data_IF_987559219540
#
_entry.id   IF_987559219540
#
_cell.length_a   1.000
_cell.length_b   1.000
_cell.length_c   1.000
_cell.angle_alpha   90.00
_cell.angle_beta   90.00
_cell.angle_gamma   90.00
#
_symmetry.space_group_name_H-M   'P 1'
#
loop_
_entity.id
_entity.type
_entity.pdbx_description
1 polymer ?
#
# COMPACT_ATOMS: atom_id res chain seq x y z
N UNK A 1 -1.92 6.65 -55.56
CA UNK A 1 -2.36 7.54 -55.01
C UNK A 1 -3.37 6.64 -53.81
N UNK A 2 -4.84 5.95 -53.74
CA UNK A 2 -5.41 5.27 -52.86
C UNK A 2 -4.50 4.25 -52.02
N UNK A 3 -3.88 3.57 -52.80
CA UNK A 3 -3.57 2.46 -52.06
C UNK A 3 -2.12 2.94 -51.05
N UNK A 4 -1.44 4.66 -51.64
CA UNK A 4 -0.49 4.68 -50.81
C UNK A 4 -0.93 5.48 -49.51
N UNK A 5 -2.10 6.49 -49.47
CA UNK A 5 -3.15 7.50 -48.60
C UNK A 5 -3.37 5.90 -47.55
N UNK A 6 -4.13 4.67 -48.18
CA UNK A 6 -3.78 3.90 -47.64
C UNK A 6 -3.19 3.01 -46.19
N UNK A 7 -1.86 3.12 -46.76
CA UNK A 7 -1.11 2.58 -45.92
C UNK A 7 -0.28 3.21 -45.20
N UNK A 8 -0.40 4.95 -45.29
CA UNK A 8 -0.62 6.12 -44.25
C UNK A 8 -1.46 6.17 -43.49
N UNK A 9 -2.80 5.47 -43.54
CA UNK A 9 -3.78 5.39 -42.31
C UNK A 9 -3.83 4.67 -41.50
N UNK A 10 -3.22 3.33 -42.05
CA UNK A 10 -2.89 2.38 -41.05
C UNK A 10 -1.61 2.30 -40.11
N UNK A 11 -0.59 2.69 -40.64
CA UNK A 11 0.42 3.65 -39.97
C UNK A 11 0.41 4.59 -39.05
N UNK A 12 -0.88 5.39 -39.16
CA UNK A 12 -1.36 6.53 -37.76
C UNK A 12 -2.41 5.57 -36.73
N UNK A 13 -3.29 4.69 -37.18
CA UNK A 13 -4.21 3.74 -36.36
C UNK A 13 -3.05 2.93 -35.13
N UNK A 14 -2.12 2.80 -35.93
CA UNK A 14 -0.96 2.03 -34.73
C UNK A 14 -0.08 2.63 -34.05
N UNK A 15 -0.31 3.67 -34.47
CA UNK A 15 0.70 5.16 -33.20
C UNK A 15 -0.09 5.70 -32.76
N UNK A 16 -1.19 5.98 -33.17
CA UNK A 16 -2.39 6.34 -31.73
C UNK A 16 -2.91 5.09 -30.75
N UNK A 17 -2.69 3.80 -31.50
CA UNK A 17 -3.36 2.56 -30.18
C UNK A 17 -1.84 2.71 -29.59
N UNK A 18 -0.92 2.73 -30.19
CA UNK A 18 0.67 2.68 -29.10
C UNK A 18 0.52 3.57 -28.02
N UNK A 19 0.17 5.01 -28.58
CA UNK A 19 0.10 6.49 -27.77
C UNK A 19 -0.63 6.18 -26.67
N UNK A 20 -1.68 5.60 -27.12
CA UNK A 20 -2.84 5.64 -26.10
C UNK A 20 -2.66 4.77 -25.16
N UNK A 21 -2.10 3.63 -25.21
CA UNK A 21 -1.59 2.48 -23.89
C UNK A 21 -0.81 3.22 -23.02
N UNK A 22 0.73 3.92 -23.91
CA UNK A 22 1.42 4.63 -22.91
C UNK A 22 1.22 5.45 -22.31
N UNK A 23 -0.22 6.20 -22.61
CA UNK A 23 -0.57 7.35 -21.86
C UNK A 23 -1.18 6.54 -20.65
N UNK A 24 -2.56 5.79 -20.63
CA UNK A 24 -3.18 4.84 -19.90
C UNK A 24 -1.86 4.44 -18.89
N UNK A 25 -1.11 3.76 -19.11
CA UNK A 25 0.22 3.02 -18.15
C UNK A 25 0.53 3.98 -17.86
N UNK A 26 0.99 5.51 -18.54
CA UNK A 26 1.78 6.30 -17.18
C UNK A 26 0.39 7.05 -16.53
N UNK A 27 -0.60 7.11 -16.69
CA UNK A 27 -1.72 7.55 -15.66
C UNK A 27 -1.70 6.77 -14.65
N UNK A 28 -1.83 5.36 -14.45
CA UNK A 28 -1.74 4.58 -13.92
C UNK A 28 -0.93 4.22 -12.57
N UNK A 29 0.45 4.72 -13.57
CA UNK A 29 1.90 4.60 -12.35
C UNK A 29 2.01 5.89 -12.01
N UNK A 30 1.60 7.28 -12.40
CA UNK A 30 1.17 8.21 -11.81
C UNK A 30 0.01 7.98 -10.25
N UNK A 31 -0.49 7.73 -10.37
CA UNK A 31 -1.82 7.18 -9.92
C UNK A 31 -1.35 6.47 -8.55
N UNK A 32 -0.34 4.98 -8.98
CA UNK A 32 0.24 4.13 -7.48
C UNK A 32 1.54 5.16 -6.84
N UNK A 33 1.70 5.83 -7.70
CA UNK A 33 2.86 6.48 -7.06
C UNK A 33 2.40 7.38 -5.89
N UNK A 34 1.23 8.34 -6.47
CA UNK A 34 0.77 9.39 -5.38
C UNK A 34 0.02 8.26 -4.43
N UNK A 35 -0.66 7.43 -4.36
CA UNK A 35 -1.01 6.51 -3.44
C UNK A 35 0.16 5.80 -2.34
N UNK A 36 1.13 5.63 -2.43
CA UNK A 36 2.21 5.00 -2.90
C UNK A 36 2.96 5.80 -1.42
N UNK A 37 3.23 7.32 -1.99
CA UNK A 37 3.92 8.43 -1.52
C UNK A 37 2.84 8.40 0.13
N UNK A 38 1.79 8.20 0.29
CA UNK A 38 1.37 8.01 2.04
C UNK A 38 2.10 7.21 3.09
N UNK A 39 2.63 6.38 2.10
CA UNK A 39 2.94 5.18 3.16
C UNK A 39 4.77 4.88 2.30
N UNK A 40 4.94 5.04 1.39
CA UNK A 40 6.44 5.07 1.00
C UNK A 40 7.53 5.95 1.94
N UNK A 41 7.16 7.16 2.40
CA UNK A 41 7.64 7.94 3.14
C UNK A 41 8.17 7.87 4.68
N UNK A 42 7.37 6.34 5.02
CA UNK A 42 7.96 5.79 6.70
C UNK A 42 8.72 4.67 6.62
N UNK A 43 9.20 4.40 4.78
CA UNK A 43 10.05 3.39 4.90
C UNK A 43 11.57 4.21 5.69
N UNK A 44 12.11 3.30 6.49
CA UNK A 44 13.40 3.21 6.98
C UNK A 44 13.43 4.27 7.85
N UNK A 45 12.08 5.35 7.97
CA UNK A 45 12.04 5.96 9.20
C UNK A 45 11.04 5.97 10.43
N UNK A 46 12.38 6.34 11.65
CA UNK A 46 11.47 6.10 12.92
C UNK A 46 10.25 6.86 13.08
N UNK A 47 9.44 6.05 13.72
CA UNK A 47 7.97 6.69 14.21
C UNK A 47 7.46 6.17 15.68
N UNK A 48 7.06 7.44 16.04
CA UNK A 48 6.32 6.80 17.33
C UNK A 48 5.03 5.79 17.16
N UNK A 49 5.23 5.29 18.62
CA UNK A 49 4.01 3.94 18.50
C UNK A 49 2.86 4.89 17.99
N UNK A 50 2.63 5.97 18.09
CA UNK A 50 1.23 6.82 18.14
C UNK A 50 1.04 7.26 16.64
N UNK A 51 2.14 7.72 15.75
CA UNK A 51 2.55 7.94 14.24
C UNK A 51 1.90 6.31 13.49
N UNK A 52 2.59 5.27 14.24
CA UNK A 52 2.10 4.25 14.02
C UNK A 52 0.99 3.82 13.59
N UNK A 53 0.18 3.85 14.79
CA UNK A 53 -1.39 4.12 14.54
C UNK A 53 -2.15 4.95 13.49
N UNK A 54 -1.68 5.95 13.38
CA UNK A 54 -2.49 6.80 12.46
C UNK A 54 -1.98 6.11 10.99
N UNK A 55 -0.62 5.46 10.83
CA UNK A 55 -0.31 4.83 9.38
C UNK A 55 -1.69 3.53 9.17
N UNK A 56 -1.47 2.65 10.42
CA UNK A 56 -2.54 1.55 10.65
C UNK A 56 -3.89 2.12 10.22
N UNK A 57 -4.32 3.06 10.98
CA UNK A 57 -5.72 3.66 10.61
C UNK A 57 -5.92 4.19 9.29
N UNK A 58 -4.65 4.59 8.33
CA UNK A 58 -4.75 4.92 6.51
C UNK A 58 -5.30 3.47 6.23
N UNK A 59 -4.27 2.72 6.21
CA UNK A 59 -3.93 1.92 5.76
C UNK A 59 -5.91 0.71 5.98
N UNK A 60 -6.59 0.89 6.74
CA UNK A 60 -7.56 0.45 7.27
C UNK A 60 -8.38 1.01 6.36
N UNK A 61 -8.54 2.70 6.67
CA UNK A 61 -9.52 3.37 5.23
C UNK A 61 -9.11 3.30 4.57
N UNK A 62 -7.81 2.98 3.85
CA UNK A 62 -8.06 2.57 2.33
C UNK A 62 -8.34 1.35 1.99
N UNK A 63 -8.17 0.00 2.56
CA UNK A 63 -8.88 -1.00 2.21
C UNK A 63 -10.54 -0.68 2.33
N UNK A 64 -11.14 -0.37 3.13
CA UNK A 64 -12.28 -0.08 3.56
C UNK A 64 -12.68 0.67 2.07
N UNK A 65 -12.48 1.78 1.65
CA UNK A 65 -12.46 2.13 0.35
C UNK A 65 -12.25 1.48 -0.61
N UNK A 66 -11.34 0.48 -0.75
CA UNK A 66 -11.20 -0.35 -1.97
C UNK A 66 -12.01 -1.07 -2.11
N UNK A 67 -13.09 -1.41 -1.23
CA UNK A 67 -13.82 -2.89 -0.95
C UNK A 67 -13.12 -4.35 -0.64
N UNK A 68 -11.94 -3.92 -0.46
CA UNK A 68 -11.14 -5.05 0.62
C UNK A 68 -11.97 -6.10 1.05
N UNK A 69 -11.97 -7.22 0.78
CA UNK A 69 -12.79 -8.26 1.48
C UNK A 69 -12.08 -8.80 2.83
N UNK A 70 -13.00 -8.50 3.88
CA UNK A 70 -11.84 -9.67 5.18
C UNK A 70 -12.02 -11.11 4.95
N UNK A 71 -11.25 -11.49 5.65
CA UNK A 71 -11.36 -12.97 5.88
C UNK A 71 -12.53 -13.72 6.90
N UNK A 72 -12.62 -14.95 7.34
CA UNK A 72 -13.22 -15.31 9.14
C UNK A 72 -12.82 -15.15 9.45
N UNK A 73 -11.45 -14.45 9.89
CA UNK A 73 -10.90 -14.27 10.79
C UNK A 73 -10.90 -12.28 11.12
N UNK A 74 -11.45 -11.84 10.11
CA UNK A 74 -11.64 -10.14 9.78
C UNK A 74 -10.68 -9.61 9.28
N UNK A 75 -9.07 -10.53 9.01
CA UNK A 75 -8.14 -9.65 8.32
C UNK A 75 -8.37 -9.56 6.58
N UNK A 76 -8.14 -8.50 6.36
CA UNK A 76 -8.07 -7.77 4.71
C UNK A 76 -7.65 -8.88 4.36
N UNK A 77 -7.91 -9.29 2.83
CA UNK A 77 -7.49 -10.63 2.08
C UNK A 77 -6.77 -9.79 0.88
N UNK A 78 -5.37 -10.47 0.33
CA UNK A 78 -4.63 -10.12 -1.04
C UNK A 78 -5.72 -9.85 -1.83
N UNK A 79 -5.60 -8.60 -2.24
CA UNK A 79 -6.38 -8.75 -3.46
C UNK A 79 -5.57 -8.36 -4.98
N UNK A 80 -4.66 -8.72 -4.75
CA UNK A 80 -3.32 -8.83 -5.82
C UNK A 80 -3.29 -7.04 -6.57
N UNK A 81 -3.80 -6.23 -5.90
CA UNK A 81 -4.48 -4.62 -7.09
C UNK A 81 -4.39 -3.96 -6.04
N UNK A 82 -4.95 -4.03 -4.44
CA UNK A 82 -4.98 -2.47 -4.13
C UNK A 82 -4.94 -2.33 -2.40
N UNK A 83 -5.19 -3.76 -1.91
CA UNK A 83 -5.15 -3.95 -0.70
C UNK A 83 -4.03 -3.57 0.03
N UNK A 84 -4.12 -3.32 1.13
CA UNK A 84 -2.43 -2.84 2.08
C UNK A 84 -2.68 -4.03 3.59
N UNK A 85 -2.09 -4.43 3.90
CA UNK A 85 -1.55 -5.05 5.43
C UNK A 85 -0.30 -4.48 5.50
N UNK A 86 -0.75 -4.22 7.01
CA UNK A 86 0.38 -3.86 8.14
C UNK A 86 0.71 -5.09 9.02
N UNK A 87 1.87 -5.20 9.30
CA UNK A 87 2.51 -6.32 10.85
C UNK A 87 3.24 -4.95 11.55
N UNK A 88 3.32 -4.90 12.66
CA UNK A 88 4.02 -4.72 13.99
C UNK A 88 4.72 -6.09 14.33
N UNK A 89 6.14 -5.98 14.46
CA UNK A 89 7.13 -6.66 15.42
C UNK A 89 7.34 -6.33 16.85
N UNK A 90 6.58 -6.58 17.99
CA UNK A 90 7.20 -6.28 19.16
C UNK A 90 8.61 -7.35 19.45
N UNK A 91 9.28 -6.56 19.97
CA UNK A 91 10.51 -7.44 20.52
C UNK A 91 10.36 -7.88 21.99
N UNK A 92 9.62 -6.99 22.69
CA UNK A 92 9.66 -7.43 24.09
C UNK A 92 8.93 -9.22 23.85
N UNK A 93 7.75 -9.55 23.44
CA UNK A 93 7.86 -10.96 23.65
C UNK A 93 7.55 -11.46 22.09
N UNK A 94 8.82 -11.16 21.14
CA UNK A 94 8.95 -11.78 20.05
C UNK A 94 7.88 -11.80 19.51
N UNK A 95 6.60 -11.32 19.27
CA UNK A 95 5.19 -11.38 18.71
C UNK A 95 5.03 -10.54 17.62
N UNK A 96 4.69 -11.23 15.97
CA UNK A 96 3.82 -10.26 14.82
C UNK A 96 2.78 -10.36 14.90
N UNK A 97 2.05 -8.87 15.22
CA UNK A 97 0.70 -8.56 15.10
C UNK A 97 0.19 -7.83 13.80
N UNK A 98 -0.72 -8.21 13.41
CA UNK A 98 -1.75 -7.82 12.41
C UNK A 98 -2.42 -6.36 12.44
N UNK A 99 -2.62 -5.30 11.45
CA UNK A 99 -3.44 -4.13 11.99
C UNK A 99 -4.63 -4.36 12.41
N UNK A 100 -5.05 -5.29 11.77
CA UNK A 100 -6.59 -6.18 12.07
C UNK A 100 -6.89 -6.54 14.12
N UNK A 101 -5.48 -7.09 14.19
CA UNK A 101 -5.60 -7.36 15.66
C UNK A 101 -5.91 -6.20 16.87
N UNK A 102 -5.10 -4.79 16.45
CA UNK A 102 -6.00 -3.81 17.59
C UNK A 102 -7.19 -3.43 17.02
N UNK A 103 -7.83 -3.75 17.36
CA UNK A 103 -9.35 -2.70 16.75
C UNK A 103 -9.54 -1.21 18.03
N UNK A 104 -10.20 -1.18 17.83
CA UNK A 104 -10.96 0.10 18.61
C UNK A 104 -10.07 0.29 20.31
N UNK A 105 -10.69 -0.77 21.22
CA UNK A 105 -10.16 -1.02 21.96
C UNK A 105 -8.32 -1.75 22.28
N UNK A 106 -8.43 -2.70 21.33
CA UNK A 106 -6.63 -2.49 20.74
C UNK A 106 -5.70 -1.73 20.59
N UNK A 107 -6.35 -0.54 20.15
CA UNK A 107 -5.46 0.70 19.75
C UNK A 107 -5.05 1.74 20.90
N UNK A 108 -6.27 1.86 21.94
CA UNK A 108 -6.28 2.34 22.97
C UNK A 108 -5.30 1.67 23.84
N UNK A 109 -4.94 0.33 24.20
CA UNK A 109 -4.12 -0.45 24.76
C UNK A 109 -2.98 -0.26 24.60
N UNK A 110 -2.40 -0.15 22.48
CA UNK A 110 -1.55 0.18 21.99
C UNK A 110 -1.06 1.39 22.33
N UNK A 111 -1.18 2.05 22.50
CA UNK A 111 -0.95 3.86 22.92
C UNK A 111 -0.65 3.78 24.26
N UNK A 112 -1.45 3.10 25.13
CA UNK A 112 -0.98 3.47 26.52
C UNK A 112 0.20 2.47 26.82
N UNK A 113 0.78 1.47 26.15
CA UNK A 113 1.75 0.53 26.47
C UNK A 113 2.88 1.23 25.74
N UNK A 114 2.81 1.13 24.26
CA UNK A 114 3.28 1.51 23.21
C UNK A 114 3.59 3.17 22.48
N UNK A 115 2.67 3.69 22.78
CA UNK A 115 2.85 5.33 22.44
C UNK A 115 4.20 6.10 22.43
N UNK A 116 4.31 6.19 23.14
CA UNK A 116 6.12 6.93 23.30
C UNK A 116 7.23 5.60 22.64
N UNK A 117 7.05 4.50 22.13
CA UNK A 117 7.60 3.68 22.16
C UNK A 117 8.00 3.53 20.32
N UNK A 118 9.55 3.79 19.67
CA UNK A 118 10.06 3.79 18.72
C UNK A 118 9.76 2.58 18.05
N UNK A 119 9.13 2.45 16.66
CA UNK A 119 9.23 1.85 15.50
C UNK A 119 9.78 2.25 13.93
N UNK A 120 10.56 0.74 13.58
CA UNK A 120 11.32 1.64 12.07
C UNK A 120 9.95 0.79 11.36
N UNK A 121 9.80 1.49 10.29
CA UNK A 121 9.17 0.63 8.81
C UNK A 121 10.62 -0.21 8.08
N UNK A 122 10.74 -1.45 8.10
CA UNK A 122 12.04 -2.48 7.93
C UNK A 122 11.80 -2.77 5.85
N UNK A 123 10.49 -3.20 6.11
CA UNK A 123 10.07 -3.19 5.03
C UNK A 123 9.04 -2.64 4.15
N UNK A 124 8.55 -2.33 2.78
CA UNK A 124 8.04 -1.95 2.10
C UNK A 124 7.68 -3.05 0.55
N UNK A 125 6.68 -3.86 0.32
CA UNK A 125 6.49 -4.90 -0.65
C UNK A 125 5.11 -4.50 -1.61
N UNK A 126 5.60 -4.20 -2.57
CA UNK A 126 4.13 -4.06 -4.09
C UNK A 126 3.26 -5.11 -4.56
N UNK A 127 2.05 -4.91 -4.63
CA UNK A 127 1.15 -5.51 -5.88
C UNK A 127 2.39 -5.64 -7.17
N UNK A 128 2.10 -6.85 -7.78
CA UNK A 128 3.22 -6.67 -8.99
C UNK A 128 2.27 -6.34 -10.23
N UNK A 129 1.14 -6.45 -9.93
CA UNK A 129 0.16 -5.70 -11.26
C UNK A 129 -0.08 -4.33 -11.72
N UNK A 130 -0.41 -3.87 -10.11
CA UNK A 130 -0.48 -2.18 -10.45
C UNK A 130 0.47 -1.47 -9.34
N UNK A 131 1.61 -1.91 -9.06
CA UNK A 131 2.83 -1.31 -8.03
C UNK A 131 2.28 -0.67 -7.15
N UNK A 132 1.33 -0.80 -6.65
CA UNK A 132 0.94 -0.10 -4.98
C UNK A 132 1.27 -0.84 -4.09
N UNK A 133 1.72 -0.19 -3.18
CA UNK A 133 2.16 -0.95 -1.77
C UNK A 133 1.08 -1.78 -0.95
N UNK A 134 1.41 -2.72 -1.25
CA UNK A 134 1.13 -4.19 -0.71
C UNK A 134 1.05 -4.08 0.83
N UNK A 135 1.84 -4.55 1.26
CA UNK A 135 2.38 -5.03 2.67
C UNK A 135 3.42 -3.91 3.45
N UNK A 136 3.48 -3.64 4.65
CA UNK A 136 4.44 -2.94 5.30
C UNK A 136 4.85 -3.61 6.53
N UNK A 137 6.36 -3.99 7.00
CA UNK A 137 6.59 -4.14 7.88
C UNK A 137 7.30 -3.02 8.71
N UNK A 138 6.51 -3.15 10.54
CA UNK A 138 7.14 -2.44 11.47
C UNK A 138 7.96 -2.96 12.71
N UNK A 139 9.02 -2.52 12.66
CA UNK A 139 9.28 -3.64 13.93
C UNK A 139 9.88 -2.82 15.26
N UNK A 140 9.59 -2.94 16.22
CA UNK A 140 9.82 -2.38 17.17
C UNK A 140 11.36 -2.09 17.79
N UNK A 141 12.12 -0.70 17.70
CA UNK A 141 12.95 -0.62 18.12
C UNK A 141 13.39 -0.43 19.86
N UNK A 142 14.40 -1.58 20.24
CA UNK A 142 14.32 -2.01 21.29
C UNK A 142 15.48 -0.82 22.00
N UNK A 143 14.77 0.10 22.99
CA UNK A 143 16.07 0.79 23.75
C UNK A 143 17.41 -0.12 24.39
#
# INVERSE_FOLDING_TARGET
MKKIVLFFAMIIIVVCGVSYIFLNYKANYNTSKKANLEFENYLNVEVSGTDLVTVMNRAIDSNEKNEVEKNNKGIYKDNEKNSISIEVKITDNDTIYQMETFDKSGMQKFLANYGSIKFKCTSIEYHQSTKKVKHMLFEQISN
#
